data_IF_893818821634
#
_entry.id   IF_893818821634
#
_cell.length_a   1.000
_cell.length_b   1.000
_cell.length_c   1.000
_cell.angle_alpha   90.00
_cell.angle_beta   90.00
_cell.angle_gamma   90.00
#
_symmetry.space_group_name_H-M   'P 1'
#
loop_
_entity.id
_entity.type
_entity.pdbx_description
1 polymer ?
#
# COMPACT_ATOMS: atom_id res chain seq x y z
N UNK A 1 -3.66 -6.31 -8.15
CA UNK A 1 -4.05 -4.96 -7.32
C UNK A 1 -3.13 -3.94 -6.08
N UNK A 2 -2.06 -3.76 -6.63
CA UNK A 2 -1.21 -3.01 -5.59
C UNK A 2 -2.11 -2.19 -5.23
N UNK A 3 -2.67 -1.95 -3.88
CA UNK A 3 -3.18 -1.47 -3.01
C UNK A 3 -1.37 -0.49 -1.76
N UNK A 4 -0.46 -0.12 -2.71
CA UNK A 4 0.14 0.42 -1.90
C UNK A 4 -0.14 1.13 -0.84
N UNK A 5 -0.63 0.79 0.04
CA UNK A 5 -1.09 1.92 1.29
C UNK A 5 -0.26 3.05 1.69
N UNK A 6 -0.27 4.20 1.09
CA UNK A 6 0.08 5.68 1.50
C UNK A 6 -0.65 5.99 2.06
N UNK A 7 -0.98 5.20 2.93
CA UNK A 7 -1.90 6.16 4.65
C UNK A 7 -0.11 6.65 5.20
N UNK A 8 0.29 7.92 5.01
CA UNK A 8 0.69 8.78 6.12
C UNK A 8 -0.44 8.81 6.89
N UNK A 9 -0.70 9.43 7.73
CA UNK A 9 -1.50 9.45 8.54
C UNK A 9 -2.25 10.55 7.70
N UNK A 10 -3.85 10.46 7.56
CA UNK A 10 -4.93 10.78 7.13
C UNK A 10 -4.56 12.43 8.35
N UNK A 11 -4.15 13.67 8.12
CA UNK A 11 -3.92 14.59 8.52
C UNK A 11 -4.80 14.74 9.30
N UNK A 12 -4.95 14.53 10.86
CA UNK A 12 -5.62 14.83 11.80
C UNK A 12 -6.16 16.18 11.53
N UNK A 13 -7.59 16.60 11.74
CA UNK A 13 -8.01 17.81 11.35
C UNK A 13 -7.49 18.77 13.08
N UNK A 14 -6.83 17.90 13.70
CA UNK A 14 -6.30 19.16 14.74
C UNK A 14 -4.96 19.66 14.23
N UNK A 15 -4.36 18.89 13.26
CA UNK A 15 -3.04 19.26 12.83
C UNK A 15 -3.50 21.11 12.10
N UNK A 16 -4.57 21.23 11.47
CA UNK A 16 -4.96 22.14 10.66
C UNK A 16 -5.48 23.57 11.67
N UNK A 17 -5.58 22.85 13.19
CA UNK A 17 -6.30 23.96 14.10
C UNK A 17 -5.34 24.45 14.92
N UNK A 18 -4.10 24.06 14.63
CA UNK A 18 -2.91 24.24 16.07
C UNK A 18 -1.93 24.87 15.25
N UNK A 19 -2.02 25.75 14.98
CA UNK A 19 -1.13 27.15 14.28
C UNK A 19 -1.94 28.44 14.76
N UNK A 20 -1.80 29.15 16.14
CA UNK A 20 -1.84 30.40 16.43
C UNK A 20 -0.88 31.84 15.89
N UNK A 21 -1.52 31.81 14.56
CA UNK A 21 -0.95 33.23 13.70
C UNK A 21 -1.74 34.33 13.95
N UNK A 22 -1.15 35.79 14.30
CA UNK A 22 -1.46 36.36 14.61
C UNK A 22 -2.87 37.13 13.79
N UNK A 23 -3.84 37.31 14.25
CA UNK A 23 -5.45 37.99 13.69
C UNK A 23 -4.95 39.40 12.64
N UNK A 24 -4.20 39.11 11.37
CA UNK A 24 -4.84 39.53 10.24
C UNK A 24 -4.96 39.56 9.14
N UNK A 25 -6.40 40.66 9.19
CA UNK A 25 -7.44 39.97 8.14
C UNK A 25 -6.88 39.30 6.98
N UNK A 26 -6.48 38.05 6.84
CA UNK A 26 -5.79 37.60 5.56
C UNK A 26 -6.96 36.17 5.37
N UNK A 27 -7.97 37.32 4.00
CA UNK A 27 -9.17 36.46 3.53
C UNK A 27 -9.12 35.45 2.81
N UNK A 28 -7.92 35.15 2.06
CA UNK A 28 -7.33 34.06 0.93
C UNK A 28 -6.86 33.27 2.19
N UNK A 29 -6.59 33.47 2.77
CA UNK A 29 -5.92 31.91 3.82
C UNK A 29 -6.92 31.41 4.52
N UNK A 30 -7.81 32.39 4.81
CA UNK A 30 -9.17 32.17 5.33
C UNK A 30 -9.67 31.00 4.36
N UNK A 31 -9.98 31.68 3.06
CA UNK A 31 -10.32 30.62 2.25
C UNK A 31 -10.25 29.44 1.83
N UNK A 32 -8.89 29.74 1.87
CA UNK A 32 -8.19 28.02 1.32
C UNK A 32 -8.42 27.64 2.68
N UNK A 33 -8.05 28.07 4.05
CA UNK A 33 -8.53 27.00 4.76
C UNK A 33 -9.88 26.06 4.99
N UNK A 34 -10.97 26.84 4.50
CA UNK A 34 -12.52 26.35 4.15
C UNK A 34 -12.29 25.71 3.05
N UNK A 35 -11.94 25.61 2.14
CA UNK A 35 -12.01 24.60 0.80
C UNK A 35 -10.99 23.33 1.48
N UNK A 36 -10.04 23.94 2.12
CA UNK A 36 -9.32 22.41 2.37
C UNK A 36 -10.34 21.23 3.42
N UNK A 37 -10.88 22.44 4.41
CA UNK A 37 -11.86 21.48 5.19
C UNK A 37 -13.00 21.15 4.76
N UNK A 38 -13.59 21.66 3.60
CA UNK A 38 -14.28 20.88 2.41
C UNK A 38 -14.36 19.54 1.91
N UNK A 39 -13.16 19.91 1.44
CA UNK A 39 -12.04 18.58 1.19
C UNK A 39 -11.94 17.47 1.80
N UNK A 40 -11.18 18.13 2.74
CA UNK A 40 -11.57 16.52 3.81
C UNK A 40 -12.74 15.84 4.16
N UNK A 41 -13.70 16.96 4.42
CA UNK A 41 -14.99 16.27 4.53
C UNK A 41 -15.93 15.76 3.49
N UNK A 42 -15.58 16.33 1.83
CA UNK A 42 -16.04 15.69 0.88
C UNK A 42 -15.46 14.08 0.90
N UNK A 43 -14.09 14.10 1.39
CA UNK A 43 -13.82 12.44 0.77
C UNK A 43 -13.77 11.76 1.77
N UNK A 44 -14.44 12.41 3.37
CA UNK A 44 -14.87 11.42 4.69
C UNK A 44 -16.26 10.70 4.21
N UNK A 45 -16.92 11.39 3.37
CA UNK A 45 -18.16 11.29 2.60
C UNK A 45 -17.99 10.23 1.41
N UNK A 46 -17.06 10.11 0.88
CA UNK A 46 -16.71 9.05 -0.42
C UNK A 46 -17.12 9.79 -2.00
N UNK A 47 -16.99 11.34 -1.73
CA UNK A 47 -17.07 12.20 -2.77
C UNK A 47 -16.25 12.64 -3.07
N UNK A 48 -15.11 11.98 -3.91
CA UNK A 48 -13.83 11.94 -3.73
C UNK A 48 -13.46 13.32 -5.03
N UNK A 49 -14.19 13.26 -6.10
CA UNK A 49 -14.46 14.35 -7.09
C UNK A 49 -14.50 15.78 -6.65
N UNK A 50 -15.57 15.56 -5.66
CA UNK A 50 -15.90 17.26 -4.63
C UNK A 50 -14.46 17.42 -3.91
N UNK A 51 -14.45 16.54 -3.52
CA UNK A 51 -12.87 16.80 -2.60
C UNK A 51 -11.94 17.23 -3.46
N UNK A 52 -11.41 16.56 -4.55
CA UNK A 52 -10.38 17.05 -5.34
C UNK A 52 -10.82 18.42 -5.83
N UNK A 53 -11.99 18.65 -6.30
CA UNK A 53 -12.34 20.44 -7.00
C UNK A 53 -11.87 21.52 -5.67
N UNK A 54 -12.58 21.39 -4.10
CA UNK A 54 -12.07 21.97 -3.15
C UNK A 54 -10.58 22.20 -2.86
N UNK A 55 -9.84 20.91 -2.79
CA UNK A 55 -8.61 20.87 -2.81
C UNK A 55 -7.70 21.69 -3.65
N UNK A 56 -7.89 21.36 -4.92
CA UNK A 56 -7.47 22.53 -6.05
C UNK A 56 -8.08 23.93 -6.04
N UNK A 57 -8.87 24.19 -5.95
CA UNK A 57 -9.72 25.62 -5.45
C UNK A 57 -8.20 26.02 -4.21
N UNK A 58 -8.41 25.52 -3.22
CA UNK A 58 -7.40 25.54 -2.37
C UNK A 58 -5.60 25.74 -2.55
N UNK A 59 -5.06 25.22 -3.63
CA UNK A 59 -4.07 24.74 -4.10
C UNK A 59 -3.89 26.04 -5.04
N UNK A 60 -5.08 26.60 -5.34
CA UNK A 60 -4.77 27.99 -6.96
C UNK A 60 -5.03 29.11 -6.62
N UNK A 61 -5.27 29.23 -4.92
CA UNK A 61 -5.62 30.31 -4.58
C UNK A 61 -3.98 31.57 -4.48
N UNK A 62 -3.88 31.98 -5.57
CA UNK A 62 -2.21 32.65 -5.48
C UNK A 62 -2.09 33.94 -4.07
N UNK A 63 -2.85 34.12 -4.03
CA UNK A 63 -2.66 34.87 -2.62
C UNK A 63 -3.20 34.03 -1.22
N UNK A 64 -3.11 32.55 -0.91
CA UNK A 64 -3.08 31.98 0.03
C UNK A 64 -1.24 32.13 -0.15
N UNK A 65 -1.04 31.50 1.59
CA UNK A 65 0.13 31.04 2.60
C UNK A 65 0.71 30.00 1.09
N UNK A 66 1.99 30.00 1.18
CA UNK A 66 2.39 28.76 0.12
C UNK A 66 2.37 27.31 0.98
N UNK A 67 2.55 27.24 2.13
CA UNK A 67 2.20 26.11 2.88
C UNK A 67 1.19 25.96 2.81
N UNK A 68 -0.09 26.21 3.00
CA UNK A 68 -1.29 26.21 2.93
C UNK A 68 -1.82 25.62 1.02
N UNK A 69 -0.58 26.08 0.44
CA UNK A 69 -1.29 25.35 -1.24
C UNK A 69 -0.53 23.79 -1.17
N UNK A 70 0.50 23.97 -0.55
CA UNK A 70 1.47 22.78 -0.72
C UNK A 70 0.59 21.65 -0.09
N UNK A 71 0.12 21.75 1.47
CA UNK A 71 -1.27 21.13 1.73
C UNK A 71 -1.96 20.60 1.36
N UNK A 72 -2.94 21.94 0.73
CA UNK A 72 -4.19 21.30 -0.45
C UNK A 72 -3.30 20.29 -1.74
N UNK A 73 -1.68 20.72 -2.33
CA UNK A 73 -1.36 19.33 -3.08
C UNK A 73 -1.52 18.38 -2.65
N UNK A 74 -0.81 17.97 -1.36
CA UNK A 74 -0.84 16.64 -0.77
C UNK A 74 -1.97 16.18 -1.05
N UNK A 75 -2.92 16.74 -0.33
CA UNK A 75 -4.48 16.40 -0.22
C UNK A 75 -4.96 15.99 -1.51
N UNK A 76 -4.39 16.38 -2.78
CA UNK A 76 -5.03 16.41 -3.85
C UNK A 76 -4.45 15.61 -4.74
N UNK A 77 -3.34 15.01 -4.21
CA UNK A 77 -2.32 14.30 -4.95
C UNK A 77 -3.36 12.64 -4.42
N UNK A 78 -3.52 12.42 -3.22
CA UNK A 78 -4.10 11.25 -2.63
C UNK A 78 -5.26 11.25 -3.15
N UNK A 79 -6.48 12.16 -3.38
CA UNK A 79 -7.37 12.05 -4.26
C UNK A 79 -7.58 11.52 -5.70
N UNK A 80 -6.32 12.40 -6.49
CA UNK A 80 -6.07 12.05 -7.53
C UNK A 80 -5.67 10.22 -7.53
N UNK A 81 -4.81 10.16 -6.39
CA UNK A 81 -4.54 8.30 -6.34
C UNK A 81 -5.65 7.42 -5.97
N UNK A 82 -6.83 8.03 -5.22
CA UNK A 82 -7.90 7.04 -5.00
C UNK A 82 -8.59 6.96 -6.33
N UNK A 83 -8.49 7.96 -7.62
CA UNK A 83 -8.82 8.06 -9.05
C UNK A 83 -8.24 6.97 -9.79
N UNK A 84 -6.83 6.44 -9.25
CA UNK A 84 -6.09 5.66 -10.67
C UNK A 84 -5.64 7.06 -11.46
N UNK A 85 -5.76 8.08 -11.33
CA UNK A 85 -4.98 9.01 -12.03
C UNK A 85 -3.39 9.51 -11.49
N UNK A 86 -2.40 8.42 -11.56
CA UNK A 86 -1.35 8.59 -10.94
C UNK A 86 -0.16 9.44 -12.00
N UNK A 87 -0.85 10.03 -13.58
CA UNK A 87 0.12 10.72 -14.00
C UNK A 87 -0.36 11.95 -13.63
N UNK A 88 -1.95 12.53 -13.06
CA UNK A 88 -1.76 13.51 -11.87
C UNK A 88 -1.18 13.94 -11.03
N UNK A 89 -1.27 12.50 -9.77
CA UNK A 89 -0.16 12.89 -8.79
C UNK A 89 1.39 12.99 -9.05
N UNK A 90 1.77 12.62 -10.35
CA UNK A 90 2.83 12.85 -10.29
C UNK A 90 3.21 14.73 -10.84
N UNK A 91 2.10 15.17 -11.88
CA UNK A 91 2.34 16.11 -11.72
C UNK A 91 2.26 17.18 -11.50
N UNK A 92 0.98 17.28 -10.43
CA UNK A 92 1.29 17.79 -9.10
C UNK A 92 1.81 18.31 -8.39
N UNK A 93 2.31 16.80 -7.72
CA UNK A 93 3.97 16.98 -6.97
C UNK A 93 4.78 17.70 -7.27
N UNK A 94 5.53 17.53 -8.43
CA UNK A 94 6.06 18.10 -9.55
C UNK A 94 6.17 19.99 -9.08
N UNK A 95 4.85 19.95 -9.62
CA UNK A 95 4.47 21.54 -9.55
C UNK A 95 4.44 22.21 -8.38
N UNK A 96 3.95 21.64 -6.92
CA UNK A 96 3.94 21.86 -6.22
C UNK A 96 5.39 21.64 -5.55
N UNK A 97 5.78 21.09 -5.49
CA UNK A 97 7.78 21.15 -5.74
C UNK A 97 8.14 22.62 -5.85
N UNK A 98 8.09 22.67 -7.00
CA UNK A 98 8.77 24.17 -7.54
C UNK A 98 8.01 25.22 -6.82
N UNK A 99 6.69 25.06 -6.84
CA UNK A 99 6.21 26.48 -5.68
C UNK A 99 7.01 26.52 -4.58
N UNK A 100 7.13 25.60 -3.82
CA UNK A 100 7.75 25.49 -2.54
C UNK A 100 9.36 25.72 -2.55
N UNK A 101 9.82 25.51 -3.57
CA UNK A 101 11.38 25.84 -3.79
C UNK A 101 11.68 27.25 -3.93
N UNK A 102 10.39 28.20 -5.00
CA UNK A 102 10.31 29.45 -4.56
C UNK A 102 10.45 30.42 -3.54
N UNK A 103 9.80 30.33 -2.42
CA UNK A 103 9.25 30.33 -1.63
C UNK A 103 9.64 29.72 -0.01
N UNK A 104 10.29 28.73 -0.15
CA UNK A 104 10.46 28.03 1.37
C UNK A 104 12.35 27.90 1.42
N UNK A 105 12.14 27.69 2.62
CA UNK A 105 13.87 26.87 2.93
C UNK A 105 13.89 25.92 1.94
N UNK A 106 15.14 25.29 1.58
CA UNK A 106 15.71 23.77 0.88
C UNK A 106 15.01 22.89 1.71
N UNK A 107 15.48 23.01 2.78
CA UNK A 107 14.87 21.71 4.25
C UNK A 107 13.42 22.01 4.34
N UNK A 108 12.66 22.82 3.89
CA UNK A 108 11.12 22.58 4.55
C UNK A 108 10.83 21.17 4.16
N UNK A 109 9.58 21.12 5.40
CA UNK A 109 9.59 19.43 5.52
C UNK A 109 8.29 19.55 3.91
N UNK A 110 7.44 20.15 3.91
CA UNK A 110 6.60 20.29 2.60
C UNK A 110 7.55 19.65 0.99
N UNK A 111 8.49 20.56 0.99
CA UNK A 111 9.11 20.71 -0.17
C UNK A 111 9.60 19.20 -0.25
N UNK A 112 10.27 18.99 0.43
CA UNK A 112 11.03 17.57 0.76
C UNK A 112 10.05 16.12 0.48
N UNK A 113 8.92 16.49 1.08
CA UNK A 113 7.28 15.59 0.82
C UNK A 113 6.81 15.72 -0.36
N UNK A 114 6.95 16.40 -0.94
CA UNK A 114 6.18 16.61 -2.72
C UNK A 114 7.77 16.52 -3.55
N UNK A 115 8.94 16.28 -3.52
CA UNK A 115 10.11 16.03 -4.54
C UNK A 115 9.56 13.95 -3.84
N UNK A 116 9.24 13.87 -2.79
CA UNK A 116 9.24 12.26 -2.44
C UNK A 116 7.88 12.19 -3.04
N UNK A 117 6.82 12.32 -3.32
CA UNK A 117 5.73 12.20 -3.74
C UNK A 117 6.29 12.32 -5.57
N UNK A 118 6.62 12.98 -6.12
CA UNK A 118 7.42 13.25 -7.59
C UNK A 118 7.80 11.70 -7.72
N UNK A 119 8.76 11.45 -6.94
CA UNK A 119 10.14 10.43 -7.18
C UNK A 119 9.05 9.13 -6.95
N UNK A 120 8.10 9.18 -6.34
CA UNK A 120 7.19 7.60 -6.03
C UNK A 120 6.44 7.69 -7.52
N UNK A 121 6.18 8.81 -7.48
CA UNK A 121 5.01 8.57 -8.52
C UNK A 121 5.49 7.88 -10.05
N UNK A 122 6.81 8.58 -10.23
CA UNK A 122 7.60 8.24 -11.21
C UNK A 122 7.54 6.71 -11.20
N UNK A 123 8.17 5.90 -10.33
CA UNK A 123 8.25 4.94 -9.89
C UNK A 123 6.90 4.11 -10.13
N UNK A 124 5.67 4.28 -9.61
CA UNK A 124 4.50 3.43 -10.02
C UNK A 124 4.37 3.78 -11.03
N UNK A 125 4.45 4.29 -12.27
CA UNK A 125 4.49 4.53 -13.68
C UNK A 125 5.77 4.16 -14.62
N UNK A 126 5.95 3.47 -13.70
CA UNK A 126 7.42 2.94 -15.04
C UNK A 126 8.70 3.63 -14.75
N UNK A 127 8.68 4.77 -14.62
CA UNK A 127 9.90 5.90 -15.10
C UNK A 127 10.72 5.49 -14.01
N UNK A 128 11.27 4.22 -13.72
CA UNK A 128 12.20 4.01 -12.53
C UNK A 128 13.63 4.73 -12.50
N UNK A 129 14.01 4.51 -13.63
CA UNK A 129 15.63 5.33 -14.15
C UNK A 129 15.33 6.99 -13.20
N UNK A 130 14.42 7.43 -13.49
CA UNK A 130 14.04 8.88 -12.93
C UNK A 130 14.16 9.17 -11.95
N UNK A 131 13.17 7.86 -11.01
CA UNK A 131 12.84 7.66 -9.82
C UNK A 131 14.04 7.78 -8.77
N UNK A 132 14.91 6.85 -9.27
CA UNK A 132 16.08 6.22 -8.83
C UNK A 132 17.01 7.91 -8.45
N UNK A 133 17.06 8.81 -9.88
CA UNK A 133 17.96 9.87 -9.38
C UNK A 133 17.11 10.71 -9.22
N UNK A 134 15.77 11.25 -9.14
CA UNK A 134 15.40 12.01 -7.81
C UNK A 134 15.63 11.59 -6.53
N UNK A 135 15.15 10.10 -6.14
CA UNK A 135 15.13 10.15 -4.70
C UNK A 135 17.02 9.99 -4.43
N UNK A 136 17.84 9.41 -4.77
CA UNK A 136 18.86 9.76 -4.63
C UNK A 136 19.73 11.18 -4.90
N UNK A 137 18.95 12.47 -5.56
CA UNK A 137 19.54 13.96 -5.25
C UNK A 137 18.45 14.02 -3.99
N UNK A 138 17.60 13.36 -3.26
CA UNK A 138 16.42 14.25 -2.45
C UNK A 138 17.06 13.46 -1.52
N UNK A 139 17.72 12.15 -0.76
CA UNK A 139 18.43 11.94 0.27
C UNK A 139 19.96 12.50 0.38
N UNK A 140 20.69 12.36 -0.92
CA UNK A 140 21.74 13.39 -0.54
C UNK A 140 21.78 14.70 -0.18
N UNK A 141 20.16 15.29 -0.50
CA UNK A 141 19.67 16.92 0.14
C UNK A 141 19.40 16.66 1.47
N UNK A 142 18.96 15.61 2.30
CA UNK A 142 18.56 15.54 3.43
C UNK A 142 19.59 15.58 4.26
N UNK A 143 20.73 15.28 4.04
CA UNK A 143 22.03 15.36 4.95
C UNK A 143 22.84 16.76 5.18
N UNK A 144 21.47 17.69 4.39
CA UNK A 144 21.93 19.33 4.27
C UNK A 144 21.04 19.58 5.54
N UNK A 145 20.22 19.22 5.81
CA UNK A 145 18.84 18.97 6.62
C UNK A 145 18.96 18.48 8.31
N UNK A 146 19.46 19.14 9.29
CA UNK A 146 20.05 18.53 10.00
C UNK A 146 19.05 18.64 11.71
N UNK A 147 17.59 19.52 11.31
CA UNK A 147 16.65 18.95 12.05
C UNK A 147 15.31 18.60 11.28
N UNK A 148 15.57 18.15 9.83
CA UNK A 148 14.58 17.27 9.35
C UNK A 148 13.83 15.99 10.87
N UNK A 149 12.46 16.28 10.39
CA UNK A 149 11.58 15.27 11.00
C UNK A 149 12.21 13.99 11.02
N UNK A 150 12.66 13.34 11.72
CA UNK A 150 13.15 11.45 11.78
C UNK A 150 12.00 10.62 10.54
N UNK A 151 10.71 11.02 11.18
CA UNK A 151 9.64 9.85 10.31
C UNK A 151 9.72 10.58 8.98
N UNK A 152 10.39 11.78 8.30
CA UNK A 152 10.11 12.58 6.74
C UNK A 152 10.90 11.65 6.02
N UNK A 153 11.96 11.50 7.57
CA UNK A 153 13.68 11.30 6.40
C UNK A 153 13.37 9.74 6.63
N UNK A 154 12.74 8.67 7.26
CA UNK A 154 12.02 7.44 6.94
C UNK A 154 11.49 6.86 6.11
N UNK A 155 10.66 8.33 5.45
CA UNK A 155 9.32 7.69 4.53
C UNK A 155 9.75 8.40 3.30
N UNK A 156 11.13 8.62 3.21
CA UNK A 156 11.79 8.92 1.95
C UNK A 156 12.53 7.65 1.85
N UNK A 157 13.57 7.69 2.70
CA UNK A 157 14.57 6.63 2.77
C UNK A 157 13.42 5.22 1.77
N UNK A 158 12.68 4.91 2.78
CA UNK A 158 12.15 3.62 2.56
C UNK A 158 10.99 3.80 1.03
N UNK A 159 10.80 4.69 0.76
CA UNK A 159 10.21 4.94 -0.55
C UNK A 159 11.35 4.71 -1.91
N UNK A 160 12.75 5.38 -1.70
CA UNK A 160 13.64 5.21 -2.26
C UNK A 160 14.45 3.90 -2.79
N UNK A 161 13.70 2.83 -1.95
CA UNK A 161 14.16 1.49 -2.43
C UNK A 161 13.09 0.66 -3.54
N UNK A 162 11.66 1.40 -3.57
CA UNK A 162 10.64 1.40 -4.64
C UNK A 162 11.41 0.84 -5.64
N UNK A 163 11.87 1.75 -6.35
CA UNK A 163 12.31 1.76 -8.00
C UNK A 163 13.60 0.61 -8.20
N UNK A 164 14.27 0.32 -7.21
CA UNK A 164 15.51 -0.68 -7.03
C UNK A 164 14.57 -2.20 -7.11
N UNK A 165 13.50 -2.43 -5.99
CA UNK A 165 12.64 -3.38 -6.25
C UNK A 165 11.94 -3.68 -7.67
N UNK A 166 11.46 -2.38 -8.33
CA UNK A 166 10.55 -2.73 -9.26
C UNK A 166 11.62 -3.15 -10.67
N UNK A 167 12.64 -2.59 -10.96
CA UNK A 167 14.04 -3.02 -11.30
C UNK A 167 15.04 -4.36 -11.37
N UNK A 168 14.31 -5.07 -10.05
CA UNK A 168 15.12 -6.15 -10.21
C UNK A 168 15.92 -6.13 -9.38
N UNK A 169 16.61 -5.28 -8.60
CA UNK A 169 17.95 -4.99 -8.08
C UNK A 169 17.49 -5.09 -6.67
N UNK A 170 16.83 -6.45 -6.15
CA UNK A 170 16.87 -6.40 -4.77
C UNK A 170 17.48 -6.13 -3.93
N UNK A 171 19.24 -6.38 -4.11
CA UNK A 171 20.16 -6.27 -2.66
C UNK A 171 20.14 -4.94 -2.50
N UNK A 172 20.14 -3.83 -3.95
CA UNK A 172 20.02 -2.63 -3.70
C UNK A 172 18.94 -2.40 -2.85
N UNK A 173 17.66 -2.67 -2.94
CA UNK A 173 16.19 -2.25 -2.15
C UNK A 173 16.80 -2.59 -0.92
N UNK A 174 17.24 -4.18 -0.52
CA UNK A 174 17.15 -5.16 0.64
C UNK A 174 18.50 -4.32 1.61
N UNK A 175 19.23 -3.62 0.29
CA UNK A 175 20.18 -2.76 1.71
C UNK A 175 19.73 -1.70 2.29
N UNK A 176 18.83 -0.63 1.91
CA UNK A 176 17.96 0.47 2.05
C UNK A 176 17.50 -0.44 3.17
N UNK A 177 16.24 -0.82 2.96
CA UNK A 177 15.55 -1.47 3.96
C UNK A 177 16.28 -2.09 5.74
N UNK A 178 17.63 -2.66 5.24
CA UNK A 178 18.30 -3.65 6.72
C UNK A 178 19.06 -2.13 6.96
N UNK A 179 19.17 -0.95 6.61
CA UNK A 179 19.46 0.10 6.84
C UNK A 179 18.81 0.72 8.04
N UNK A 180 17.47 0.84 7.57
CA UNK A 180 16.56 1.51 8.16
C UNK A 180 16.08 0.93 9.16
N UNK A 181 15.75 -0.71 8.54
CA UNK A 181 14.92 -1.46 10.19
C UNK A 181 15.92 -1.46 11.39
N UNK A 182 17.44 -1.64 11.14
CA UNK A 182 18.17 -1.44 12.39
C UNK A 182 18.09 -0.61 12.67
N UNK A 183 18.16 0.91 12.15
CA UNK A 183 18.03 2.41 12.83
C UNK A 183 16.39 1.90 13.90
N UNK A 184 15.45 2.00 13.12
CA UNK A 184 14.05 1.93 13.72
C UNK A 184 14.15 0.94 15.29
N UNK A 185 15.10 -0.22 14.74
CA UNK A 185 14.55 -1.35 16.17
C UNK A 185 15.21 -0.92 16.93
N UNK A 186 16.24 -0.07 17.36
CA UNK A 186 17.12 0.69 18.58
C UNK A 186 16.20 1.98 19.03
N UNK A 187 14.80 2.12 18.40
CA UNK A 187 14.47 3.65 18.83
C UNK A 187 12.65 3.33 19.04
N UNK A 188 12.31 2.33 18.06
CA UNK A 188 11.14 1.91 18.23
C UNK A 188 10.19 0.85 19.12
N UNK A 189 9.07 0.56 19.17
CA UNK A 189 8.33 -0.66 19.96
C UNK A 189 8.37 -1.78 18.60
N UNK A 190 8.10 -2.37 19.25
CA UNK A 190 8.13 -3.61 17.96
C UNK A 190 6.57 -3.74 17.38
N UNK A 191 5.62 -3.51 18.24
CA UNK A 191 4.14 -2.63 17.31
C UNK A 191 4.15 -1.70 16.58
N UNK A 192 5.12 -0.61 16.39
CA UNK A 192 5.77 0.89 15.75
C UNK A 192 4.95 0.20 14.79
N UNK A 193 4.16 1.12 13.47
CA UNK A 193 3.56 0.66 12.12
C UNK A 193 4.63 1.13 11.12
N UNK A 194 5.73 2.20 11.41
CA UNK A 194 6.74 2.47 10.16
C UNK A 194 7.62 1.10 10.64
N UNK A 195 8.18 0.79 11.81
CA UNK A 195 9.05 -0.66 11.79
C UNK A 195 8.39 -1.57 11.06
N UNK A 196 6.98 -1.73 11.56
CA UNK A 196 6.69 -2.85 11.24
C UNK A 196 6.56 -3.17 9.47
N UNK A 197 6.02 -1.72 9.01
CA UNK A 197 6.20 -1.55 7.28
C UNK A 197 7.56 -1.78 6.40
N UNK A 198 9.01 -1.31 7.40
CA UNK A 198 10.54 -1.22 6.84
C UNK A 198 10.41 -2.67 7.06
N UNK A 199 9.94 -4.07 7.90
CA UNK A 199 10.10 -5.46 7.80
C UNK A 199 9.31 -5.88 6.94
N UNK A 200 8.75 -4.98 6.48
CA UNK A 200 7.45 -6.05 5.74
C UNK A 200 8.14 -5.65 4.24
N UNK A 201 8.70 -4.61 4.03
CA UNK A 201 8.87 -4.77 2.26
C UNK A 201 10.62 -5.15 2.90
N UNK A 202 11.24 -5.17 3.21
CA UNK A 202 12.26 -6.31 3.55
C UNK A 202 12.02 -7.56 3.10
N UNK A 203 11.16 -7.87 3.81
CA UNK A 203 10.58 -9.66 3.75
C UNK A 203 10.03 -9.69 2.13
N UNK A 204 9.74 -8.52 1.52
CA UNK A 204 9.01 -8.83 0.19
C UNK A 204 10.29 -9.01 -0.66
N UNK A 205 11.26 -7.97 -0.69
CA UNK A 205 12.64 -8.14 -1.41
C UNK A 205 13.17 -9.07 -1.14
N UNK A 206 13.51 -9.79 0.00
CA UNK A 206 14.41 -11.13 0.32
C UNK A 206 13.27 -12.50 -0.45
N UNK A 207 11.80 -12.12 -0.55
CA UNK A 207 11.17 -13.42 -1.00
C UNK A 207 11.52 -13.05 -2.46
N UNK A 208 11.59 -12.10 -2.89
CA UNK A 208 12.09 -11.89 -4.50
C UNK A 208 13.36 -12.31 -4.73
N UNK A 209 14.37 -12.19 -4.23
CA UNK A 209 15.22 -12.45 -4.10
C UNK A 209 15.65 -13.93 -3.73
N UNK A 210 14.38 -15.00 -3.61
CA UNK A 210 14.33 -16.22 -3.43
C UNK A 210 15.06 -16.42 -2.16
N UNK A 211 15.46 -15.53 -0.84
CA UNK A 211 16.27 -15.57 0.18
C UNK A 211 14.50 -15.87 1.39
N UNK A 212 14.29 -16.52 1.12
CA UNK A 212 12.51 -17.25 1.11
C UNK A 212 12.80 -17.50 2.86
N UNK A 213 13.71 -18.16 3.79
CA UNK A 213 13.93 -18.38 4.81
C UNK A 213 14.02 -17.00 5.79
N UNK A 214 14.90 -16.11 5.66
CA UNK A 214 14.75 -14.75 5.91
C UNK A 214 13.38 -13.76 5.59
N UNK A 215 13.01 -14.39 4.47
CA UNK A 215 11.59 -13.38 4.20
C UNK A 215 10.89 -14.29 5.68
N UNK A 216 9.87 -15.55 5.78
CA UNK A 216 9.75 -15.84 6.64
C UNK A 216 9.58 -15.17 7.88
N UNK A 217 11.02 -15.21 8.64
CA UNK A 217 11.65 -14.90 10.17
C UNK A 217 11.01 -13.50 10.07
N UNK A 218 11.13 -12.76 9.15
CA UNK A 218 10.53 -11.23 9.48
C UNK A 218 9.30 -11.11 9.48
N UNK A 219 8.42 -11.96 8.49
CA UNK A 219 6.67 -12.01 8.51
C UNK A 219 6.67 -12.55 9.66
N UNK A 220 7.50 -13.76 10.46
CA UNK A 220 6.61 -14.13 11.25
C UNK A 220 6.47 -13.24 12.92
N UNK A 221 8.01 -12.38 12.62
CA UNK A 221 7.67 -11.21 13.72
C UNK A 221 7.38 -10.29 13.66
N UNK A 222 6.64 -10.00 12.32
CA UNK A 222 5.97 -8.84 12.10
C UNK A 222 4.25 -9.92 12.72
N UNK A 223 3.89 -10.63 12.73
CA UNK A 223 2.71 -11.17 13.03
C UNK A 223 2.88 -11.23 14.33
N UNK A 224 3.94 -11.76 15.25
CA UNK A 224 3.80 -11.84 16.71
C UNK A 224 3.99 -10.22 17.37
N UNK A 225 4.43 -9.38 16.85
CA UNK A 225 4.26 -8.24 16.91
C UNK A 225 3.09 -7.51 16.55
N UNK A 226 2.32 -7.74 15.70
CA UNK A 226 1.18 -7.03 15.67
C UNK A 226 -0.08 -8.36 16.56
N UNK A 227 -0.03 -9.19 16.66
CA UNK A 227 -1.04 -10.28 17.93
C UNK A 227 -0.62 -9.73 19.03
N UNK A 228 -0.14 -8.79 19.88
CA UNK A 228 0.20 -8.21 20.83
C UNK A 228 -0.97 -7.06 20.94
N UNK A 229 -1.24 -6.23 20.00
CA UNK A 229 -2.39 -5.37 19.70
C UNK A 229 -3.21 -5.39 18.75
N UNK A 230 -3.55 -6.66 18.47
CA UNK A 230 -4.88 -7.02 17.44
C UNK A 230 -4.69 -8.66 17.73
N UNK A 231 -6.00 -8.84 17.23
CA UNK A 231 -6.49 -10.31 17.34
C UNK A 231 -6.29 -11.28 15.86
N UNK A 232 -6.22 -12.81 16.17
CA UNK A 232 -6.08 -13.57 14.79
C UNK A 232 -7.15 -13.14 13.86
N UNK A 233 -8.37 -12.30 13.58
CA UNK A 233 -8.51 -12.32 12.60
C UNK A 233 -8.78 -11.21 11.74
N UNK A 234 -7.58 -9.71 12.52
CA UNK A 234 -7.29 -8.99 11.75
C UNK A 234 -6.44 -9.12 10.69
N UNK A 235 -6.57 -8.17 9.19
CA UNK A 235 -6.92 -8.59 8.18
C UNK A 235 -5.21 -8.42 7.64
N UNK A 236 -4.21 -7.51 8.54
CA UNK A 236 -2.88 -7.53 8.35
C UNK A 236 -2.31 -9.21 8.80
N UNK A 237 -2.48 -9.65 10.15
CA UNK A 237 -2.24 -11.39 10.72
C UNK A 237 -2.33 -12.28 9.34
N UNK A 238 -3.59 -11.96 8.87
CA UNK A 238 -4.36 -12.96 8.14
C UNK A 238 -2.94 -13.07 6.56
N UNK A 239 -3.04 -11.41 6.27
CA UNK A 239 -2.06 -11.32 5.40
C UNK A 239 -0.96 -11.31 5.23
N UNK A 240 -0.06 -11.56 6.46
CA UNK A 240 1.12 -12.48 6.89
C UNK A 240 1.34 -13.66 6.97
N UNK A 241 0.28 -14.49 7.76
CA UNK A 241 0.08 -16.07 7.30
C UNK A 241 -0.24 -16.47 5.81
N UNK A 242 -0.40 -15.22 5.18
CA UNK A 242 -0.90 -16.14 3.87
C UNK A 242 0.85 -15.86 3.14
N UNK A 243 1.69 -14.29 3.47
CA UNK A 243 2.99 -14.61 2.58
C UNK A 243 4.18 -15.38 3.23
N UNK A 244 3.44 -15.69 5.00
CA UNK A 244 4.57 -17.30 5.38
C UNK A 244 4.06 -18.74 4.38
N UNK A 245 3.06 -18.77 4.38
CA UNK A 245 2.46 -19.65 3.60
C UNK A 245 3.12 -19.68 2.35
N UNK A 246 2.88 -18.88 1.37
CA UNK A 246 3.81 -18.42 0.03
C UNK A 246 4.91 -18.70 0.01
N UNK A 247 5.93 -18.08 1.05
CA UNK A 247 7.54 -18.10 1.24
C UNK A 247 7.76 -19.52 1.47
N UNK A 248 7.08 -20.61 2.15
CA UNK A 248 6.98 -21.59 2.74
C UNK A 248 6.79 -22.63 1.21
N UNK A 249 5.96 -22.45 0.72
CA UNK A 249 6.07 -22.98 -0.30
C UNK A 249 6.71 -22.99 -1.81
N UNK A 250 6.91 -21.72 -1.80
CA UNK A 250 8.34 -21.57 -2.99
C UNK A 250 9.28 -21.62 -2.33
N UNK A 251 9.92 -21.90 -1.07
CA UNK A 251 10.99 -22.27 -0.72
C UNK A 251 11.11 -23.68 -0.65
N UNK A 252 10.37 -24.35 -0.99
CA UNK A 252 10.56 -25.75 -1.67
C UNK A 252 9.62 -27.07 -0.38
N UNK A 253 9.51 -26.61 0.75
CA UNK A 253 8.32 -27.31 1.92
C UNK A 253 6.88 -27.07 1.34
N UNK A 254 6.13 -27.68 -0.16
CA UNK A 254 5.24 -27.79 -0.72
C UNK A 254 4.32 -28.01 0.20
N UNK A 255 4.37 -29.42 0.87
CA UNK A 255 3.67 -29.71 2.00
C UNK A 255 2.82 -28.76 2.63
N UNK A 256 3.52 -28.51 3.83
CA UNK A 256 3.90 -27.47 5.13
C UNK A 256 3.51 -26.18 4.16
N UNK A 257 3.43 -25.26 3.27
CA UNK A 257 3.08 -24.14 2.53
C UNK A 257 1.08 -24.61 2.12
N UNK A 258 0.84 -25.70 1.94
CA UNK A 258 -0.36 -26.09 1.82
C UNK A 258 -1.55 -26.46 2.87
N UNK A 259 -0.38 -27.32 4.03
CA UNK A 259 -1.41 -27.23 5.27
C UNK A 259 -1.59 -25.59 5.55
N UNK A 260 -0.47 -24.48 5.75
CA UNK A 260 -0.61 -23.58 6.35
C UNK A 260 -1.65 -22.68 5.64
N UNK A 261 -1.95 -22.79 3.95
CA UNK A 261 -3.07 -22.30 3.59
C UNK A 261 -4.65 -22.94 3.95
N UNK A 262 -4.45 -23.73 3.95
CA UNK A 262 -5.53 -25.32 3.70
C UNK A 262 -6.07 -24.41 5.60
N UNK A 263 -5.28 -24.18 6.76
CA UNK A 263 -5.84 -23.39 8.29
C UNK A 263 -6.16 -21.90 7.62
N UNK A 264 -5.60 -21.44 6.79
CA UNK A 264 -5.75 -20.18 6.84
C UNK A 264 -7.24 -19.56 6.25
N UNK A 265 -7.60 -20.79 5.37
CA UNK A 265 -8.61 -20.46 4.67
C UNK A 265 -9.79 -20.71 5.42
N UNK A 266 -10.11 -21.81 6.44
CA UNK A 266 -10.71 -21.80 7.70
C UNK A 266 -10.87 -20.81 8.66
N UNK A 267 -9.53 -20.30 8.88
CA UNK A 267 -9.82 -18.87 9.79
C UNK A 267 -10.30 -17.72 9.01
N UNK A 268 -9.99 -17.30 7.50
CA UNK A 268 -10.97 -16.45 6.39
C UNK A 268 -12.11 -16.71 6.89
N UNK A 269 -12.21 -17.61 6.18
CA UNK A 269 -13.98 -18.12 6.60
C UNK A 269 -14.79 -17.44 7.86
N UNK A 270 -14.06 -18.26 9.26
CA UNK A 270 -14.41 -17.69 10.48
C UNK A 270 -14.77 -16.71 10.82
N UNK A 271 -13.51 -15.58 10.56
CA UNK A 271 -13.40 -14.28 10.83
C UNK A 271 -13.67 -13.07 9.79
N UNK A 272 -13.82 -13.56 8.64
CA UNK A 272 -14.16 -12.48 7.82
C UNK A 272 -15.16 -12.56 6.93
N UNK A 273 -15.64 -14.24 6.83
CA UNK A 273 -17.07 -14.91 6.32
C UNK A 273 -16.80 -15.39 4.66
N UNK A 274 -17.97 -16.26 4.61
CA UNK A 274 -17.28 -17.26 2.93
C UNK A 274 -17.57 -16.33 1.63
N UNK A 275 -17.87 -15.14 1.82
CA UNK A 275 -17.90 -13.67 0.59
C UNK A 275 -16.95 -12.91 0.64
N UNK A 276 -15.76 -12.93 2.00
CA UNK A 276 -14.56 -12.12 2.12
C UNK A 276 -14.06 -12.25 0.75
N UNK A 277 -13.31 -11.42 0.14
CA UNK A 277 -12.68 -11.37 -0.87
C UNK A 277 -11.06 -11.95 -0.82
N UNK A 278 -10.80 -11.94 0.66
CA UNK A 278 -9.91 -12.33 1.19
C UNK A 278 -9.81 -14.02 1.24
N UNK A 279 -11.11 -14.46 1.68
CA UNK A 279 -11.36 -16.23 1.83
C UNK A 279 -11.23 -16.77 0.26
N UNK A 280 -11.96 -16.13 -0.78
CA UNK A 280 -11.71 -15.87 -1.35
C UNK A 280 -10.50 -16.50 -2.25
N UNK A 281 -9.92 -15.56 -2.67
CA UNK A 281 -8.20 -15.79 -2.77
C UNK A 281 -7.62 -16.72 -2.45
N UNK A 282 -7.92 -17.31 -1.12
CA UNK A 282 -6.95 -18.35 -0.61
C UNK A 282 -7.65 -20.04 -1.08
N UNK A 283 -9.16 -19.95 -0.70
CA UNK A 283 -9.52 -20.73 -1.46
C UNK A 283 -9.45 -20.91 -3.17
N UNK A 284 -9.19 -20.07 -3.96
CA UNK A 284 -8.49 -20.07 -5.35
C UNK A 284 -7.24 -20.25 -5.34
N UNK A 285 -6.42 -20.35 -4.49
CA UNK A 285 -4.85 -20.48 -4.21
C UNK A 285 -4.76 -22.30 -4.16
N UNK A 286 -5.79 -22.74 -3.55
CA UNK A 286 -5.79 -23.80 -2.93
C UNK A 286 -6.48 -25.02 -4.12
N UNK A 287 -7.32 -24.20 -4.98
CA UNK A 287 -8.06 -24.83 -5.75
C UNK A 287 -6.63 -24.96 -6.97
N UNK A 288 -6.24 -24.04 -7.54
CA UNK A 288 -5.08 -23.95 -8.32
C UNK A 288 -4.11 -25.25 -7.92
N UNK A 289 -3.44 -25.49 -6.40
CA UNK A 289 -2.86 -26.42 -6.20
C UNK A 289 -3.48 -27.70 -6.39
N UNK A 290 -4.59 -28.01 -5.67
CA UNK A 290 -5.36 -29.29 -6.46
C UNK A 290 -5.64 -29.74 -7.63
N UNK A 291 -5.74 -28.87 -8.11
CA UNK A 291 -5.69 -29.00 -10.25
C UNK A 291 -4.63 -29.47 -10.49
N UNK A 292 -3.32 -28.84 -9.86
CA UNK A 292 -1.83 -28.85 -10.30
C UNK A 292 -1.28 -30.50 -9.68
N UNK A 293 -2.20 -30.74 -8.78
CA UNK A 293 -2.27 -32.46 -8.04
C UNK A 293 -2.55 -33.23 -8.91
N UNK A 294 -3.81 -32.81 -9.61
CA UNK A 294 -4.62 -33.74 -10.21
C UNK A 294 -5.76 -34.34 -9.18
N UNK A 295 -5.84 -33.70 -8.15
CA UNK A 295 -6.49 -34.32 -7.03
C UNK A 295 -8.39 -33.50 -7.84
N UNK A 296 -8.69 -33.81 -8.52
CA UNK A 296 -9.87 -33.52 -9.46
C UNK A 296 -11.36 -33.15 -8.07
N UNK A 297 -11.33 -34.56 -7.10
CA UNK A 297 -12.24 -34.59 -6.42
C UNK A 297 -12.77 -32.62 -5.44
N UNK A 298 -10.68 -32.69 -5.20
CA UNK A 298 -10.90 -31.75 -3.75
C UNK A 298 -10.94 -30.66 -4.83
N UNK A 299 -10.79 -30.35 -6.10
CA UNK A 299 -10.77 -28.66 -6.38
C UNK A 299 -11.93 -28.86 -7.03
N UNK A 300 -12.79 -29.72 -7.42
CA UNK A 300 -14.54 -29.77 -8.21
C UNK A 300 -15.08 -29.45 -6.81
N UNK A 301 -14.83 -29.89 -5.46
CA UNK A 301 -15.20 -29.36 -4.27
C UNK A 301 -15.17 -28.01 -3.92
N UNK A 302 -14.01 -27.66 -4.10
CA UNK A 302 -13.73 -26.06 -4.05
C UNK A 302 -14.29 -24.92 -5.01
N UNK A 303 -14.58 -25.14 -6.48
CA UNK A 303 -14.68 -24.66 -7.29
C UNK A 303 -16.62 -24.48 -6.92
N UNK A 304 -17.00 -25.48 -6.54
CA UNK A 304 -18.12 -25.39 -6.43
C UNK A 304 -18.64 -24.30 -5.23
N UNK A 305 -17.82 -24.42 -4.37
CA UNK A 305 -18.07 -24.02 -3.09
C UNK A 305 -17.85 -22.20 -3.47
N UNK A 306 -16.56 -21.82 -4.20
CA UNK A 306 -16.59 -20.35 -4.51
C UNK A 306 -17.48 -20.04 -5.20
N UNK A 307 -18.47 -20.75 -6.24
CA UNK A 307 -19.56 -20.42 -7.12
C UNK A 307 -20.65 -20.23 -6.08
N UNK A 308 -21.17 -20.93 -5.24
CA UNK A 308 -22.15 -20.98 -4.33
C UNK A 308 -22.06 -19.68 -3.18
N UNK A 309 -21.00 -19.38 -2.48
CA UNK A 309 -20.50 -17.91 -1.89
C UNK A 309 -20.66 -16.88 -2.99
N UNK A 310 -20.63 -17.09 -4.37
CA UNK A 310 -20.13 -15.59 -5.27
C UNK A 310 -21.20 -15.96 -5.86
N UNK A 311 -22.77 -16.33 -6.03
CA UNK A 311 -23.66 -16.08 -6.69
C UNK A 311 -24.29 -15.15 -7.66
N UNK A 312 -24.18 -13.92 -7.26
CA UNK A 312 -23.86 -12.63 -7.96
C UNK A 312 -22.79 -11.64 -8.70
N UNK A 313 -21.80 -11.96 -8.37
CA UNK A 313 -20.45 -11.67 -8.90
C UNK A 313 -19.11 -12.36 -9.14
N UNK A 314 -20.41 -13.79 -9.58
CA UNK A 314 -19.33 -14.68 -10.09
C UNK A 314 -18.95 -14.47 -11.34
N UNK A 315 -19.03 -13.53 -12.59
CA UNK A 315 -18.60 -13.01 -13.21
C UNK A 315 -17.76 -12.45 -13.23
N UNK A 316 -17.85 -11.19 -12.26
CA UNK A 316 -16.95 -10.23 -12.23
C UNK A 316 -15.77 -10.48 -11.41
N UNK A 317 -15.79 -11.94 -10.68
CA UNK A 317 -14.60 -11.79 -9.91
C UNK A 317 -13.93 -13.25 -10.70
N UNK A 318 -12.55 -12.80 -10.66
CA UNK A 318 -11.66 -13.83 -11.05
C UNK A 318 -11.55 -15.40 -10.94
N UNK A 319 -12.78 -15.69 -10.83
CA UNK A 319 -13.21 -17.11 -11.03
C UNK A 319 -12.88 -18.23 -12.31
N UNK A 320 -11.97 -17.48 -13.41
CA UNK A 320 -12.14 -18.22 -14.57
C UNK A 320 -11.22 -19.81 -14.05
N UNK A 321 -10.58 -20.26 -13.36
CA UNK A 321 -10.05 -21.95 -12.92
C UNK A 321 -11.02 -22.45 -12.96
N UNK A 322 -11.92 -21.76 -11.68
CA UNK A 322 -13.02 -23.00 -11.36
C UNK A 322 -14.00 -22.72 -11.86
N UNK A 323 -14.56 -21.88 -12.99
CA UNK A 323 -15.76 -21.39 -13.93
C UNK A 323 -14.69 -22.78 -15.24
N UNK A 324 -13.74 -22.60 -15.38
CA UNK A 324 -13.91 -23.61 -16.65
C UNK A 324 -13.99 -25.21 -16.26
N UNK A 325 -12.99 -25.64 -14.81
CA UNK A 325 -13.38 -26.72 -14.60
C UNK A 325 -14.86 -27.37 -14.18
N UNK A 326 -16.05 -26.50 -13.66
CA UNK A 326 -17.52 -26.83 -13.44
C UNK A 326 -18.27 -27.04 -14.90
N UNK A 327 -17.81 -25.98 -15.69
CA UNK A 327 -17.99 -26.45 -17.09
C UNK A 327 -17.29 -27.49 -17.76
N UNK A 328 -16.33 -27.89 -17.22
CA UNK A 328 -15.75 -29.15 -18.00
C UNK A 328 -17.03 -30.29 -17.53
N UNK A 329 -16.79 -30.11 -16.03
CA UNK A 329 -17.72 -31.26 -15.08
C UNK A 329 -19.57 -31.76 -16.11
N UNK A 330 -19.77 -30.59 -16.20
CA UNK A 330 -21.52 -30.68 -16.72
C UNK A 330 -21.25 -30.98 -18.04
N UNK A 331 -20.38 -30.63 -19.11
CA UNK A 331 -20.07 -31.53 -20.40
C UNK A 331 -19.76 -33.15 -20.17
N UNK A 332 -19.29 -33.51 -19.38
CA UNK A 332 -19.19 -34.95 -18.97
C UNK A 332 -20.53 -35.75 -18.54
N UNK A 333 -21.37 -35.18 -17.75
CA UNK A 333 -22.72 -35.69 -17.23
C UNK A 333 -23.31 -35.33 -18.11
N UNK A 334 -23.48 -34.63 -19.55
CA UNK A 334 -24.32 -34.35 -20.13
C UNK A 334 -24.09 -35.49 -21.49
N UNK A 335 -23.02 -35.83 -21.53
CA UNK A 335 -22.51 -36.85 -22.33
C UNK A 335 -22.36 -38.40 -22.21
N UNK A 336 -22.75 -38.57 -21.36
CA UNK A 336 -22.39 -39.97 -20.52
C UNK A 336 -24.25 -41.13 -20.83
N UNK A 337 -25.08 -40.32 -21.63
CA UNK A 337 -26.35 -40.57 -21.63
C UNK A 337 -27.26 -40.83 -22.31
N UNK A 338 -26.38 -41.75 -23.31
CA UNK A 338 -26.56 -42.47 -24.60
C UNK A 338 -26.64 -44.27 -24.52
#
# INVERSE_FOLDING_TARGET
MLTATMHGPIVSLDALAGGGMPEGNNTSATRARSSLHESVRCGAAGKVDKALEHGLEAYRDDDAPVELRLEAAKLCIDWYAALGSYGQCRKLAAEAARLGERYLERCHPLILMMRNSEAYWLAILGQHDMAIRNFSALVADMKHCPDLDPDISIAIRNNSAMPWKYTGKWKKAARVYRELLSELEEQREESDMTLLTVRDNLAEVLSADRCYDEAIALYERNMDALLTVADHGDWRVLRLRNEIARNTWMGGDRDAGEDLWTVLAEDCRRYLGDRDPMTARIRTILLTLATLRGDEGRAMSIARKLRDDHPDDWEECDFSEAAALLAESERGESGGGE
#
